data_IF_804386489548
#
_entry.id   IF_804386489548
#
_cell.length_a   1.000
_cell.length_b   1.000
_cell.length_c   1.000
_cell.angle_alpha   90.00
_cell.angle_beta   90.00
_cell.angle_gamma   90.00
#
_symmetry.space_group_name_H-M   'P 1'
#
loop_
_entity.id
_entity.type
_entity.pdbx_description
1 polymer ?
#
# COMPACT_ATOMS: atom_id res chain seq x y z
N UNK A 1 -5.38 6.93 3.34
CA UNK A 1 -5.83 8.07 2.44
C UNK A 1 -4.80 8.76 2.43
N UNK A 2 -4.20 8.85 0.80
CA UNK A 2 -3.58 9.20 0.12
C UNK A 2 -3.80 11.28 -0.19
N UNK A 3 -3.35 12.13 -0.18
CA UNK A 3 -2.80 13.48 -0.23
C UNK A 3 -2.51 13.92 -1.81
N UNK A 4 -3.45 14.38 -2.76
CA UNK A 4 -2.97 15.05 -3.88
C UNK A 4 -3.14 16.14 -4.07
N UNK A 5 -1.83 17.03 -4.61
CA UNK A 5 -3.06 18.43 -4.78
C UNK A 5 -3.03 19.09 -6.41
N UNK A 6 -4.21 19.02 -6.68
CA UNK A 6 -5.12 19.17 -8.13
C UNK A 6 -4.90 20.75 -8.48
N UNK A 7 -4.13 21.29 -9.61
CA UNK A 7 -4.34 22.82 -10.53
C UNK A 7 -3.10 23.36 -10.12
N UNK A 8 -2.45 24.13 -10.81
CA UNK A 8 -1.71 25.35 -10.86
C UNK A 8 -0.83 25.42 -10.29
N UNK A 9 0.76 26.50 -11.35
CA UNK A 9 1.96 26.34 -10.40
C UNK A 9 1.74 27.04 -8.87
N UNK A 10 2.53 27.06 -7.82
CA UNK A 10 2.89 27.09 -6.71
C UNK A 10 1.69 28.52 -6.16
N UNK A 11 1.75 29.42 -6.86
CA UNK A 11 1.41 30.48 -7.15
C UNK A 11 -0.13 30.76 -7.38
N UNK A 12 -0.76 29.47 -7.80
CA UNK A 12 -1.89 29.89 -8.35
C UNK A 12 -3.12 29.08 -7.79
N UNK A 13 -2.63 28.65 -6.79
CA UNK A 13 -4.13 28.41 -5.35
C UNK A 13 -4.49 27.12 -5.83
N UNK A 14 -3.63 25.89 -5.97
CA UNK A 14 -3.80 24.72 -5.79
C UNK A 14 -4.78 24.06 -4.67
N UNK A 15 -5.66 23.30 -5.27
CA UNK A 15 -6.72 22.39 -4.01
C UNK A 15 -5.80 21.25 -3.54
N UNK A 16 -5.87 20.99 -2.26
CA UNK A 16 -5.34 19.72 -1.47
C UNK A 16 -6.83 18.78 -1.39
N UNK A 17 -6.50 17.35 -2.65
CA UNK A 17 -8.00 16.89 -2.26
C UNK A 17 -7.23 15.19 -1.61
N UNK A 18 -8.03 14.98 -0.69
CA UNK A 18 -8.08 13.39 -0.34
C UNK A 18 -8.47 12.30 -1.07
N UNK A 19 -7.94 11.66 -1.09
CA UNK A 19 -8.25 10.32 -2.47
C UNK A 19 -7.68 9.03 -1.61
N UNK A 20 -8.61 8.31 -2.48
CA UNK A 20 -8.03 6.43 -1.98
C UNK A 20 -9.38 6.26 -0.58
N UNK A 21 -8.80 4.59 -0.22
CA UNK A 21 -10.15 4.32 0.98
C UNK A 21 -9.04 4.71 1.99
N UNK A 22 -9.96 4.58 3.53
CA UNK A 22 -9.48 4.63 4.96
C UNK A 22 -8.86 3.54 4.97
N UNK A 23 -7.83 3.86 5.36
CA UNK A 23 -6.39 2.46 6.05
C UNK A 23 -5.88 1.52 4.32
N UNK A 24 -6.22 2.65 3.84
CA UNK A 24 -5.85 1.95 1.97
C UNK A 24 -4.00 2.27 2.54
N UNK A 25 -2.91 1.32 2.34
CA UNK A 25 -1.76 1.29 2.03
C UNK A 25 -1.16 2.15 0.95
N UNK A 26 0.02 2.54 1.00
CA UNK A 26 1.05 3.52 0.50
C UNK A 26 1.07 2.85 -1.19
N UNK A 27 1.26 1.78 -1.21
CA UNK A 27 1.57 1.35 -2.60
C UNK A 27 0.76 -0.07 -3.26
N UNK A 28 0.05 0.36 -3.83
CA UNK A 28 -0.62 -0.70 -4.56
C UNK A 28 -0.21 -1.89 -5.85
N UNK A 29 -0.77 -3.15 -5.97
CA UNK A 29 -0.55 -3.74 -7.43
C UNK A 29 -0.84 -4.65 -7.00
N UNK A 30 -0.78 -5.61 -8.52
CA UNK A 30 -1.08 -6.92 -8.42
C UNK A 30 0.22 -7.69 -8.90
N UNK A 31 0.30 -8.75 -8.27
CA UNK A 31 1.30 -9.75 -8.86
C UNK A 31 0.70 -10.46 -9.66
N UNK A 32 1.98 -11.62 -9.81
CA UNK A 32 1.59 -12.77 -10.90
C UNK A 32 0.19 -14.02 -10.08
N UNK A 33 -0.60 -14.26 -11.42
CA UNK A 33 -1.76 -14.81 -10.86
C UNK A 33 -2.97 -14.04 -10.60
N UNK A 34 -2.53 -12.58 -10.42
CA UNK A 34 -3.64 -11.70 -10.09
C UNK A 34 -3.70 -11.46 -8.71
N UNK A 35 -2.99 -11.60 -8.03
CA UNK A 35 -2.99 -12.04 -6.60
C UNK A 35 -2.91 -9.91 -6.11
N UNK A 36 -4.21 -9.90 -5.71
CA UNK A 36 -3.68 -8.27 -4.77
C UNK A 36 -2.40 -8.03 -4.11
N UNK A 37 -1.67 -7.23 -4.40
CA UNK A 37 -0.86 -6.79 -3.65
C UNK A 37 -0.98 -5.31 -3.05
N UNK A 38 -0.86 -5.42 -1.54
CA UNK A 38 -0.83 -4.07 -0.84
C UNK A 38 0.20 -3.48 0.54
N UNK A 39 1.52 -2.79 0.39
CA UNK A 39 2.29 -2.30 0.67
C UNK A 39 2.24 -1.10 1.66
N UNK A 40 2.04 -1.20 2.91
CA UNK A 40 2.49 0.23 3.58
C UNK A 40 3.55 -0.07 4.22
N UNK A 41 4.06 0.94 4.17
CA UNK A 41 5.49 1.89 4.94
C UNK A 41 5.37 2.29 5.65
N UNK A 42 6.34 1.67 7.08
CA UNK A 42 6.43 2.31 8.20
C UNK A 42 7.71 2.19 8.69
N UNK A 43 8.59 3.37 9.62
CA UNK A 43 9.65 3.78 9.98
C UNK A 43 9.92 2.66 11.36
N UNK A 44 10.69 2.20 11.60
CA UNK A 44 11.20 1.38 12.72
C UNK A 44 10.31 1.30 13.99
N UNK A 45 9.72 2.38 14.13
CA UNK A 45 8.58 2.79 15.62
C UNK A 45 7.53 3.00 14.78
N UNK A 46 6.84 3.20 13.73
CA UNK A 46 5.97 3.45 12.85
C UNK A 46 4.41 2.01 13.58
N UNK A 47 3.74 2.34 13.63
CA UNK A 47 2.50 1.71 13.99
C UNK A 47 1.07 1.56 13.01
N UNK A 48 0.54 0.60 12.43
CA UNK A 48 -0.56 0.66 12.02
C UNK A 48 -1.55 1.39 12.90
N UNK A 49 -2.55 2.11 12.06
CA UNK A 49 -3.89 2.95 12.57
C UNK A 49 -5.03 1.67 13.02
N UNK A 50 -5.98 1.79 13.33
CA UNK A 50 -7.57 0.64 13.40
C UNK A 50 -7.75 0.44 12.12
N UNK A 51 -7.66 1.38 11.21
CA UNK A 51 -8.11 1.31 9.96
C UNK A 51 -7.63 0.67 9.04
N UNK A 52 -5.66 0.72 8.86
CA UNK A 52 -4.92 0.15 8.03
C UNK A 52 -4.91 -1.03 8.40
N UNK A 53 -5.48 -1.49 9.79
CA UNK A 53 -5.42 -3.15 10.17
C UNK A 53 -6.37 -3.39 9.73
N UNK A 54 -7.85 -3.11 9.50
CA UNK A 54 -8.79 -3.19 9.17
C UNK A 54 -8.63 -3.67 7.35
N UNK A 55 -8.13 -2.66 6.64
CA UNK A 55 -7.79 -2.84 5.27
C UNK A 55 -6.87 -3.95 5.56
N UNK A 56 -5.69 -4.47 6.06
CA UNK A 56 -4.86 -5.27 5.93
C UNK A 56 -5.92 -7.08 6.08
N UNK A 57 -6.40 -6.91 7.34
CA UNK A 57 -7.40 -7.68 7.63
C UNK A 57 -8.08 -8.32 6.22
N UNK A 58 -8.86 -6.97 5.40
CA UNK A 58 -9.90 -6.91 4.33
C UNK A 58 -8.88 -7.69 3.57
N UNK A 59 -7.80 -7.52 2.50
CA UNK A 59 -6.89 -7.69 1.97
C UNK A 59 -7.10 -9.16 1.81
N UNK A 60 -5.85 -9.79 3.01
CA UNK A 60 -5.55 -11.34 3.78
C UNK A 60 -6.95 -12.19 3.50
N UNK A 61 -7.88 -11.78 4.20
CA UNK A 61 -9.35 -12.32 3.98
C UNK A 61 -9.67 -12.59 2.67
N UNK A 62 -9.63 -12.11 1.49
CA UNK A 62 -9.86 -12.22 0.09
C UNK A 62 -8.82 -12.71 -0.54
N UNK A 63 -7.58 -13.68 -0.09
CA UNK A 63 -6.38 -13.89 -0.44
C UNK A 63 -5.57 -12.95 -1.42
N UNK A 64 -5.39 -11.77 -1.07
CA UNK A 64 -4.41 -10.69 -1.03
C UNK A 64 -3.33 -10.82 -0.62
N UNK A 65 -2.01 -10.24 -0.78
CA UNK A 65 -0.86 -10.15 -0.07
C UNK A 65 -0.49 -8.93 0.69
N UNK A 66 -0.74 -8.48 2.03
CA UNK A 66 -0.43 -7.15 2.45
C UNK A 66 0.95 -7.53 3.19
N UNK A 67 1.37 -6.30 2.99
CA UNK A 67 3.28 -6.32 3.22
C UNK A 67 2.97 -4.86 4.31
N UNK A 68 3.07 -5.05 5.36
CA UNK A 68 4.13 -3.85 6.63
C UNK A 68 5.34 -3.68 6.52
N UNK A 69 6.02 -2.77 5.62
CA UNK A 69 7.46 -2.80 5.34
C UNK A 69 8.22 -2.02 5.99
N UNK A 70 9.20 -2.36 6.56
CA UNK A 70 9.91 -1.33 6.97
C UNK A 70 11.19 -1.19 6.37
N UNK A 71 11.73 -2.21 5.54
CA UNK A 71 12.61 -2.04 4.13
C UNK A 71 11.74 -2.91 3.16
N UNK A 72 13.43 -2.91 2.62
CA UNK A 72 13.13 -3.14 0.69
C UNK A 72 12.80 -4.48 1.13
N UNK A 73 13.42 -5.61 2.04
CA UNK A 73 13.67 -6.88 2.46
C UNK A 73 12.31 -7.41 3.05
N UNK A 74 11.79 -6.67 3.78
CA UNK A 74 10.29 -7.43 4.03
C UNK A 74 9.30 -7.66 2.79
N UNK A 75 9.23 -6.81 1.83
CA UNK A 75 8.68 -6.66 0.36
C UNK A 75 8.96 -8.18 -0.27
N UNK A 76 10.65 -8.46 -0.48
CA UNK A 76 11.29 -9.31 -1.14
C UNK A 76 10.59 -11.01 -0.48
N UNK A 77 10.74 -10.92 1.04
CA UNK A 77 10.56 -11.69 1.86
C UNK A 77 9.11 -12.43 1.76
N UNK A 78 8.15 -11.32 1.55
CA UNK A 78 6.29 -11.87 1.32
C UNK A 78 6.38 -12.14 -0.14
N UNK A 79 7.01 -11.46 -1.14
CA UNK A 79 6.52 -11.72 -2.82
C UNK A 79 7.07 -12.84 -3.26
N UNK A 80 8.66 -13.10 -3.05
CA UNK A 80 9.50 -13.86 -3.59
C UNK A 80 8.99 -15.05 -3.89
N UNK A 81 7.71 -15.66 -3.52
CA UNK A 81 7.40 -16.67 -4.25
C UNK A 81 6.70 -16.79 -5.29
N UNK A 82 5.79 -15.61 -5.68
CA UNK A 82 4.96 -15.40 -6.41
C UNK A 82 6.13 -14.78 -8.01
N UNK A 83 6.91 -14.17 -7.62
CA UNK A 83 8.17 -13.91 -8.87
C UNK A 83 8.76 -15.49 -9.02
N UNK A 84 9.09 -16.60 -8.01
CA UNK A 84 9.54 -17.66 -8.79
C UNK A 84 8.53 -18.54 -9.57
N UNK A 85 7.19 -18.37 -9.58
CA UNK A 85 6.92 -19.50 -10.24
C UNK A 85 6.31 -19.02 -11.87
N UNK A 86 7.16 -18.30 -12.48
CA UNK A 86 6.86 -17.73 -13.60
C UNK A 86 8.40 -18.30 -14.76
N UNK A 87 8.15 -19.42 -14.44
CA UNK A 87 9.34 -20.31 -15.32
C UNK A 87 8.76 -20.92 -16.77
#
# INVERSE_FOLDING_TARGET
MGVARIGGPRSAGGRVVRFGLPGQADLTGILPGGVRLEIEVKGADGRQTEEQRAFQRMIERFGGVYVLARSVDDVWAAIGSYLRDQG
#
